data_IF_122057166649
#
_entry.id   IF_122057166649
#
_cell.length_a   1.000
_cell.length_b   1.000
_cell.length_c   1.000
_cell.angle_alpha   90.00
_cell.angle_beta   90.00
_cell.angle_gamma   90.00
#
_symmetry.space_group_name_H-M   'P 1'
#
loop_
_entity.id
_entity.type
_entity.pdbx_description
1 polymer ?
#
# COMPACT_ATOMS: atom_id res chain seq x y z
N UNK A 1 18.04 0.44 9.61
CA UNK A 1 16.55 0.42 9.95
C UNK A 1 15.69 1.89 9.46
N UNK A 2 15.63 2.35 10.39
CA UNK A 2 15.54 3.95 10.77
C UNK A 2 15.36 4.46 9.14
N UNK A 3 16.83 4.71 8.70
CA UNK A 3 16.92 5.36 7.06
C UNK A 3 15.21 4.59 6.21
N UNK A 4 15.70 3.06 6.46
CA UNK A 4 14.32 2.05 5.40
C UNK A 4 13.34 2.70 6.03
N UNK A 5 12.54 3.06 7.24
CA UNK A 5 11.48 3.64 7.40
C UNK A 5 11.33 4.70 6.36
N UNK A 6 12.27 5.70 7.06
CA UNK A 6 12.23 6.85 6.13
C UNK A 6 12.04 7.05 4.94
N UNK A 7 12.71 6.21 3.48
CA UNK A 7 12.44 5.90 2.38
C UNK A 7 10.68 5.25 2.52
N UNK A 8 10.94 4.53 3.03
CA UNK A 8 9.23 4.12 2.78
C UNK A 8 8.48 4.78 3.07
N UNK A 9 8.59 5.63 4.12
CA UNK A 9 7.32 7.00 4.27
C UNK A 9 7.80 8.17 3.55
N UNK A 10 8.51 8.21 2.88
CA UNK A 10 9.12 9.69 2.17
C UNK A 10 7.75 9.31 0.68
N UNK A 11 8.19 7.75 -0.16
CA UNK A 11 8.34 7.89 -1.37
C UNK A 11 6.51 6.98 -1.56
N UNK A 12 6.06 6.30 -0.11
CA UNK A 12 4.31 5.77 0.05
C UNK A 12 3.65 7.24 -0.25
N UNK A 13 3.85 7.89 1.11
CA UNK A 13 3.39 8.91 1.09
C UNK A 13 3.38 9.79 -0.01
N UNK A 14 4.31 10.35 -0.97
CA UNK A 14 4.38 11.02 -2.11
C UNK A 14 3.48 10.36 -3.85
N UNK A 15 3.41 8.89 -3.47
CA UNK A 15 3.03 8.49 -4.19
C UNK A 15 1.26 8.58 -3.81
N UNK A 16 0.78 8.57 -2.51
CA UNK A 16 -0.43 8.29 -2.19
C UNK A 16 -1.01 9.98 -1.98
N UNK A 17 -0.06 11.28 -1.79
CA UNK A 17 -0.78 12.46 -2.05
C UNK A 17 -0.92 12.77 -3.79
N UNK A 18 0.27 12.46 -4.47
CA UNK A 18 -0.11 12.26 -5.74
C UNK A 18 -1.55 11.39 -6.58
N UNK A 19 -1.72 10.60 -5.83
CA UNK A 19 -2.82 9.48 -6.42
C UNK A 19 -4.25 10.29 -5.90
N UNK A 20 -4.38 10.31 -4.78
CA UNK A 20 -5.68 11.16 -4.11
C UNK A 20 -6.02 12.69 -5.06
N UNK A 21 -4.38 13.50 -5.10
CA UNK A 21 -4.63 14.56 -6.25
C UNK A 21 -5.21 14.48 -7.60
N UNK A 22 -4.74 13.53 -7.88
CA UNK A 22 -5.40 13.02 -9.27
C UNK A 22 -6.62 13.01 -9.52
N UNK A 23 -7.05 11.78 -8.73
CA UNK A 23 -8.43 11.34 -8.68
C UNK A 23 -9.99 11.71 -7.94
N UNK A 24 -8.93 12.82 -6.69
CA UNK A 24 -9.98 13.18 -5.82
C UNK A 24 -10.91 12.64 -4.81
N UNK A 25 -10.02 11.19 -4.90
CA UNK A 25 -10.55 10.52 -3.77
C UNK A 25 -10.86 10.73 -2.30
N UNK A 26 -11.42 10.70 -1.71
CA UNK A 26 -11.37 11.18 0.21
C UNK A 26 -10.94 9.74 0.53
N UNK A 27 -9.77 9.97 1.20
CA UNK A 27 -9.30 8.71 2.60
C UNK A 27 -10.50 7.88 2.86
N UNK A 28 -11.71 9.00 3.02
CA UNK A 28 -13.09 7.88 3.60
C UNK A 28 -13.60 7.32 3.09
N UNK A 29 -13.17 7.48 1.44
CA UNK A 29 -14.14 6.31 0.41
C UNK A 29 -12.94 5.31 0.24
N UNK A 30 -12.09 4.85 0.89
CA UNK A 30 -10.80 3.29 0.71
C UNK A 30 -11.42 2.66 1.31
N UNK A 31 -11.99 1.08 0.73
CA UNK A 31 -12.18 0.13 1.38
C UNK A 31 -11.49 -1.42 1.48
N UNK A 32 -10.38 -1.28 0.56
CA UNK A 32 -8.99 -2.24 0.26
C UNK A 32 -7.98 -1.32 -0.11
N UNK A 33 -6.99 -2.04 0.48
CA UNK A 33 -5.32 -1.36 0.94
C UNK A 33 -4.92 -2.69 0.15
N UNK A 34 -3.76 -2.49 -0.93
CA UNK A 34 -3.35 -3.96 -1.36
C UNK A 34 -1.68 -2.88 -0.97
N UNK A 35 -0.65 -3.29 -0.36
CA UNK A 35 0.78 -2.95 -0.47
C UNK A 35 1.60 -3.81 -1.20
N UNK A 36 2.24 -3.59 -1.83
CA UNK A 36 3.76 -5.00 -2.03
C UNK A 36 4.76 -4.36 -1.78
N UNK A 37 6.02 -4.91 -1.10
CA UNK A 37 7.06 -4.79 -0.64
C UNK A 37 7.68 -6.03 -0.45
N UNK A 38 8.82 -6.29 -1.63
CA UNK A 38 9.73 -7.34 -2.29
C UNK A 38 10.35 -8.01 -0.45
N UNK A 39 11.84 -6.48 -0.46
CA UNK A 39 12.76 -6.27 0.34
C UNK A 39 12.50 -5.59 2.01
N UNK A 40 11.60 -5.02 2.48
CA UNK A 40 11.17 -4.55 3.33
C UNK A 40 10.30 -4.78 4.41
N UNK A 41 9.97 -5.62 5.29
CA UNK A 41 8.60 -6.02 6.19
C UNK A 41 9.02 -5.17 7.47
N UNK A 42 8.75 -4.29 7.84
CA UNK A 42 9.13 -4.04 9.26
C UNK A 42 8.05 -4.10 10.28
N UNK A 43 7.97 -4.15 11.28
CA UNK A 43 7.12 -4.30 12.60
C UNK A 43 6.78 -3.01 13.23
N UNK A 44 6.13 -2.02 13.11
CA UNK A 44 4.58 -2.68 12.23
C UNK A 44 4.76 -2.31 11.21
N UNK A 45 3.88 -3.18 10.45
CA UNK A 45 4.15 -3.24 8.70
C UNK A 45 3.59 -1.70 8.06
N UNK A 46 4.39 -1.89 6.84
CA UNK A 46 4.23 -0.35 5.87
C UNK A 46 2.66 -0.51 5.82
N UNK A 47 1.65 -0.87 5.92
CA UNK A 47 0.12 -0.99 5.45
C UNK A 47 -0.44 -0.57 6.63
N UNK A 48 -0.17 -1.07 8.27
CA UNK A 48 -0.36 -0.35 9.06
C UNK A 48 -0.10 1.24 9.66
N UNK A 49 1.29 1.58 8.69
CA UNK A 49 2.08 2.99 8.50
C UNK A 49 1.23 3.27 7.54
N UNK A 50 0.41 3.41 6.70
CA UNK A 50 -0.13 4.14 5.45
C UNK A 50 -1.34 4.31 6.08
N UNK A 51 -2.12 3.19 6.42
CA UNK A 51 -3.21 3.42 7.32
C UNK A 51 -3.48 4.74 8.11
N UNK A 52 -1.96 4.45 9.47
CA UNK A 52 -1.79 5.64 10.59
C UNK A 52 -1.86 6.92 9.45
N UNK A 53 -0.53 7.40 8.39
CA UNK A 53 -0.73 8.31 7.68
C UNK A 53 -1.59 8.84 7.19
N UNK A 54 -2.39 7.96 6.35
CA UNK A 54 -3.62 8.76 5.63
C UNK A 54 -5.06 8.56 6.57
N UNK A 55 -4.78 8.22 8.10
CA UNK A 55 -6.47 8.41 8.70
C UNK A 55 -7.14 7.34 7.88
N UNK A 56 -6.69 6.20 7.50
CA UNK A 56 -7.78 5.43 6.46
C UNK A 56 -8.89 5.03 7.97
N UNK A 57 -10.08 4.57 7.36
CA UNK A 57 -10.90 3.90 8.29
C UNK A 57 -10.23 2.16 8.67
N UNK A 58 -10.85 2.16 9.97
CA UNK A 58 -10.80 1.26 11.02
C UNK A 58 -10.80 -0.34 10.17
N UNK A 59 -12.17 -0.11 8.95
CA UNK A 59 -12.73 -1.43 8.41
C UNK A 59 -12.03 -1.93 7.08
N UNK A 60 -11.02 -1.13 6.74
CA UNK A 60 -9.78 -1.01 5.22
C UNK A 60 -9.58 -3.09 5.38
N UNK A 61 -10.33 -2.88 4.20
CA UNK A 61 -9.56 -4.67 4.22
C UNK A 61 -7.88 -4.06 3.53
N UNK A 62 -6.86 -4.99 4.34
CA UNK A 62 -5.64 -4.88 4.38
C UNK A 62 -4.45 -5.95 3.82
N UNK A 63 -3.94 -5.80 3.00
CA UNK A 63 -3.25 -6.62 2.65
C UNK A 63 -1.65 -6.27 2.29
N UNK A 64 -0.97 -6.67 3.36
CA UNK A 64 0.68 -6.74 3.11
C UNK A 64 1.56 -7.41 2.55
N UNK A 65 1.81 -7.57 1.11
CA UNK A 65 2.74 -8.58 0.33
C UNK A 65 4.33 -8.50 0.42
N UNK A 66 4.81 -9.51 0.76
CA UNK A 66 6.53 -9.31 0.70
C UNK A 66 6.56 -10.95 0.52
N UNK A 67 7.72 -10.91 -0.26
CA UNK A 67 8.96 -11.54 -0.19
C UNK A 67 8.90 -13.00 -2.10
N UNK A 68 7.72 -12.07 -2.82
CA UNK A 68 7.27 -12.22 -4.02
C UNK A 68 8.37 -11.77 -5.37
N UNK A 69 9.42 -11.45 -5.08
CA UNK A 69 9.71 -10.49 -5.81
C UNK A 69 9.73 -9.81 -6.87
N UNK A 70 10.07 -9.81 -8.36
CA UNK A 70 9.57 -8.53 -8.73
C UNK A 70 8.15 -8.77 -9.48
N UNK A 71 7.61 -9.78 -9.39
CA UNK A 71 6.73 -10.58 -10.14
C UNK A 71 5.51 -9.86 -8.93
N UNK A 72 5.62 -9.54 -7.96
CA UNK A 72 4.70 -9.04 -7.02
C UNK A 72 3.28 -8.12 -7.20
N UNK A 73 4.21 -7.33 -8.23
CA UNK A 73 2.89 -5.87 -8.73
C UNK A 73 2.05 -6.82 -9.46
N UNK A 74 1.85 -7.74 -10.61
CA UNK A 74 0.89 -8.16 -11.02
C UNK A 74 0.18 -9.23 -9.67
N UNK A 75 0.45 -10.02 -9.05
CA UNK A 75 -0.52 -10.28 -8.14
C UNK A 75 -1.12 -9.32 -7.30
N UNK A 76 -0.56 -8.25 -6.78
CA UNK A 76 -1.21 -6.95 -6.24
C UNK A 76 -2.33 -6.85 -7.02
N UNK A 77 -2.38 -6.17 -8.08
CA UNK A 77 -3.14 -6.20 -9.49
C UNK A 77 -4.23 -7.22 -9.23
N UNK A 78 -4.06 -8.40 -9.29
CA UNK A 78 -5.06 -9.20 -9.68
C UNK A 78 -5.75 -9.64 -8.17
N UNK A 79 -4.99 -9.54 -7.24
CA UNK A 79 -5.71 -9.63 -5.62
C UNK A 79 -6.36 -8.42 -5.64
N UNK A 80 -6.08 -7.35 -5.93
CA UNK A 80 -7.43 -6.11 -5.82
C UNK A 80 -8.84 -6.32 -6.64
N UNK A 81 -8.24 -7.13 -8.22
CA UNK A 81 -9.23 -7.33 -9.04
C UNK A 81 -10.42 -8.61 -7.89
N UNK A 82 -9.97 -9.41 -7.50
CA UNK A 82 -10.41 -10.37 -7.34
C UNK A 82 -11.38 -9.32 -5.73
N UNK A 83 -10.53 -9.05 -4.77
CA UNK A 83 -11.21 -8.57 -4.17
C UNK A 83 -12.69 -7.37 -4.69
N UNK A 84 -12.33 -6.44 -5.55
CA UNK A 84 -13.48 -5.84 -6.05
C UNK A 84 -14.47 -6.50 -6.65
N UNK A 85 -14.38 -7.40 -7.21
CA UNK A 85 -15.58 -8.89 -7.75
C UNK A 85 -15.99 -9.55 -6.67
N UNK A 86 -15.52 -9.30 -5.28
CA UNK A 86 -16.00 -10.03 -4.28
C UNK A 86 -17.32 -8.58 -3.72
N UNK A 87 -16.51 -7.76 -3.59
CA UNK A 87 -17.21 -6.56 -3.17
C UNK A 87 -17.64 -4.96 -3.71
N UNK A 88 -18.72 -5.23 -4.31
CA UNK A 88 -19.25 -4.35 -5.34
C UNK A 88 -19.43 -2.91 -5.04
N UNK A 89 -19.15 -2.16 -5.44
CA UNK A 89 -19.40 -0.82 -4.91
C UNK A 89 -18.15 -0.48 -3.69
N UNK A 90 -16.75 -0.86 -4.37
CA UNK A 90 -15.51 -0.32 -3.38
C UNK A 90 -14.58 0.21 -4.00
N UNK A 91 -13.79 1.20 -3.63
CA UNK A 91 -12.53 1.67 -3.72
C UNK A 91 -11.06 0.91 -3.61
N UNK A 92 -10.06 0.65 -4.19
CA UNK A 92 -9.14 -0.32 -4.01
C UNK A 92 -7.96 0.84 -4.40
N UNK A 93 -6.91 0.99 -3.64
CA UNK A 93 -5.73 0.98 -3.71
C UNK A 93 -4.93 0.03 -4.01
N UNK A 94 -3.39 0.07 -4.83
CA UNK A 94 -2.65 -0.75 -5.36
C UNK A 94 -1.59 -0.22 -4.87
N UNK A 95 -0.60 -0.50 -4.05
CA UNK A 95 0.97 0.59 -3.41
C UNK A 95 2.12 -0.67 -3.81
N UNK A 96 2.97 -0.45 -5.01
CA UNK A 96 4.03 -1.21 -5.23
C UNK A 96 5.04 -0.44 -5.11
N UNK A 97 5.77 -0.78 -3.99
CA UNK A 97 7.60 -0.18 -4.08
C UNK A 97 8.55 -1.42 -3.46
N UNK A 98 9.62 -0.33 -4.02
CA UNK A 98 10.39 -0.84 -3.09
C UNK A 98 11.59 -0.12 -2.91
N UNK A 99 11.49 -0.91 -1.38
CA UNK A 99 12.01 0.05 -0.47
C UNK A 99 14.46 -0.25 -0.38
N UNK A 100 14.76 0.13 -0.86
CA UNK A 100 16.62 -0.38 -1.55
C UNK A 100 17.08 -0.37 -0.07
N UNK A 101 16.96 0.54 0.35
CA UNK A 101 17.93 0.89 1.83
C UNK A 101 18.44 0.30 2.92
N UNK A 102 17.66 -0.91 3.30
CA UNK A 102 18.51 -2.35 4.10
C UNK A 102 19.36 -3.13 3.02
N UNK A 103 19.47 -2.59 1.91
CA UNK A 103 20.57 -3.54 1.10
C UNK A 103 21.76 -3.20 1.41
N UNK A 104 22.11 -1.48 1.66
CA UNK A 104 23.23 -1.19 1.32
C UNK A 104 23.73 -0.99 3.13
#
# INVERSE_FOLDING_TARGET
MEDAKFEAELVIFSAIDSLIRKTDLDPGDVDILVLNCSVFSPAPSLVAMVMNMCKLRSDVRCYNLTGMGCNVGLISVDLARISLRNHPNTNAIVISTKIITPNY
#
